data_IF_214484769290
#
_entry.id   IF_214484769290
#
_cell.length_a   1.000
_cell.length_b   1.000
_cell.length_c   1.000
_cell.angle_alpha   90.00
_cell.angle_beta   90.00
_cell.angle_gamma   90.00
#
_symmetry.space_group_name_H-M   'P 1'
#
loop_
_entity.id
_entity.type
_entity.pdbx_description
1 polymer ?
#
# COMPACT_ATOMS: atom_id res chain seq x y z
N UNK A 1 10.60 -18.20 -52.37
CA UNK A 1 11.39 -17.23 -52.52
C UNK A 1 11.48 -15.76 -51.91
N UNK A 2 12.31 -15.40 -51.27
CA UNK A 2 13.63 -15.09 -51.71
C UNK A 2 14.46 -15.61 -50.46
N UNK A 3 15.68 -16.03 -50.41
CA UNK A 3 16.98 -16.31 -49.86
C UNK A 3 17.85 -15.09 -49.48
N UNK A 4 17.67 -14.40 -48.06
CA UNK A 4 18.83 -13.40 -47.76
C UNK A 4 19.67 -14.00 -47.44
N UNK A 5 20.94 -14.14 -47.99
CA UNK A 5 22.07 -14.78 -47.66
C UNK A 5 22.36 -13.34 -46.53
N UNK A 6 22.94 -13.82 -45.49
CA UNK A 6 23.37 -12.98 -44.28
C UNK A 6 24.32 -13.96 -43.51
N UNK A 7 25.67 -13.63 -44.17
CA UNK A 7 27.05 -14.19 -43.99
C UNK A 7 27.35 -14.41 -43.04
N UNK A 8 27.90 -15.64 -42.33
CA UNK A 8 28.45 -16.27 -41.41
C UNK A 8 29.65 -14.72 -40.40
N UNK A 9 29.70 -14.32 -39.20
CA UNK A 9 30.42 -13.82 -38.69
C UNK A 9 30.66 -14.65 -37.33
N UNK A 10 31.34 -15.69 -37.13
CA UNK A 10 31.90 -16.40 -35.87
C UNK A 10 32.59 -15.02 -35.36
N UNK A 11 31.28 -15.01 -33.65
CA UNK A 11 32.09 -14.44 -32.50
C UNK A 11 31.45 -15.30 -31.73
N UNK A 12 32.74 -15.71 -30.90
CA UNK A 12 32.58 -16.79 -29.03
C UNK A 12 31.75 -15.31 -28.40
N UNK A 13 31.00 -15.94 -28.01
CA UNK A 13 29.90 -15.47 -26.74
C UNK A 13 30.34 -16.84 -25.55
N UNK A 14 30.78 -17.20 -25.26
CA UNK A 14 31.66 -18.06 -24.14
C UNK A 14 31.08 -17.33 -22.82
N UNK A 15 30.30 -17.66 -22.06
CA UNK A 15 29.58 -16.78 -20.87
C UNK A 15 28.44 -15.82 -21.50
N UNK A 16 27.62 -15.85 -20.75
CA UNK A 16 27.08 -16.39 -19.04
C UNK A 16 25.80 -16.78 -19.07
N UNK A 17 26.13 -17.18 -17.82
CA UNK A 17 24.41 -18.05 -17.55
C UNK A 17 23.54 -16.49 -17.14
N UNK A 18 23.25 -15.91 -17.85
CA UNK A 18 22.25 -14.60 -17.25
C UNK A 18 21.13 -15.24 -17.24
N UNK A 19 20.36 -15.57 -15.90
CA UNK A 19 19.11 -16.08 -15.82
C UNK A 19 18.20 -14.50 -16.36
N UNK A 20 17.24 -15.11 -16.69
CA UNK A 20 16.35 -13.89 -18.25
C UNK A 20 15.77 -12.43 -16.70
N UNK A 21 16.68 -11.53 -17.09
CA UNK A 21 16.04 -10.13 -16.21
C UNK A 21 14.29 -10.36 -16.23
N UNK A 22 13.57 -10.57 -16.96
CA UNK A 22 12.57 -10.52 -16.46
C UNK A 22 11.98 -11.43 -15.37
N UNK A 23 12.07 -12.02 -14.65
CA UNK A 23 11.88 -12.46 -13.68
C UNK A 23 11.91 -11.71 -12.54
N UNK A 24 13.50 -10.80 -12.21
CA UNK A 24 13.53 -9.96 -11.58
C UNK A 24 12.91 -8.96 -10.69
N UNK A 25 12.31 -8.67 -12.08
CA UNK A 25 11.27 -7.23 -11.85
C UNK A 25 10.11 -7.37 -11.72
N UNK A 26 9.59 -8.73 -11.60
CA UNK A 26 8.33 -9.06 -10.95
C UNK A 26 8.08 -9.24 -9.89
N UNK A 27 9.41 -9.89 -9.31
CA UNK A 27 9.86 -10.15 -7.84
C UNK A 27 10.03 -8.76 -7.15
N UNK A 28 10.29 -7.63 -7.78
CA UNK A 28 10.70 -6.75 -7.16
C UNK A 28 9.73 -5.86 -7.15
N UNK A 29 8.38 -5.39 -8.05
CA UNK A 29 7.47 -4.87 -8.17
C UNK A 29 6.74 -5.39 -7.19
N UNK A 30 6.40 -7.03 -7.04
CA UNK A 30 5.69 -7.50 -5.61
C UNK A 30 6.24 -7.03 -4.44
N UNK A 31 6.75 -6.99 -4.32
CA UNK A 31 7.96 -6.86 -3.31
C UNK A 31 7.86 -5.38 -2.63
N UNK A 32 8.07 -4.57 -3.39
CA UNK A 32 7.74 -3.11 -3.61
C UNK A 32 6.57 -2.52 -3.46
N UNK A 33 5.73 -2.91 -3.07
CA UNK A 33 4.75 -2.87 -3.10
C UNK A 33 3.75 -3.59 -1.51
N UNK A 34 4.75 -4.44 -1.39
CA UNK A 34 4.29 -5.00 0.32
C UNK A 34 5.38 -3.96 1.36
N UNK A 35 6.33 -3.60 0.61
CA UNK A 35 7.11 -2.83 1.51
C UNK A 35 6.64 -1.53 1.98
N UNK A 36 5.84 -1.09 1.34
CA UNK A 36 5.02 -0.13 1.21
C UNK A 36 4.54 0.17 2.82
N UNK A 37 5.68 0.13 4.13
CA UNK A 37 5.30 0.55 5.62
C UNK A 37 3.99 1.54 5.44
N UNK A 38 3.20 1.04 6.24
CA UNK A 38 2.12 1.72 6.64
C UNK A 38 1.77 2.77 6.29
N UNK A 39 0.57 3.81 5.65
CA UNK A 39 0.07 4.74 5.20
C UNK A 39 0.45 6.03 6.14
N UNK A 40 0.50 7.27 5.93
CA UNK A 40 0.90 8.21 6.75
C UNK A 40 0.83 8.52 8.06
N UNK A 41 1.07 8.41 9.16
CA UNK A 41 0.85 8.31 10.42
C UNK A 41 -0.11 6.92 11.09
N UNK A 42 -0.02 6.00 10.31
CA UNK A 42 -0.33 4.52 10.56
C UNK A 42 0.61 3.88 11.15
N UNK A 43 0.59 2.55 11.60
CA UNK A 43 1.89 1.76 12.61
C UNK A 43 1.32 0.47 12.08
N UNK A 44 1.86 -0.56 12.24
CA UNK A 44 1.37 -2.17 12.04
C UNK A 44 1.21 -2.33 13.77
N UNK A 45 -0.02 -2.82 13.42
CA UNK A 45 -0.69 -3.75 14.64
C UNK A 45 -0.92 -4.97 14.66
N UNK A 46 -0.29 -5.85 15.25
CA UNK A 46 -1.01 -7.11 15.49
C UNK A 46 -2.15 -7.58 15.50
N UNK A 47 -2.34 -6.66 16.60
CA UNK A 47 -4.00 -6.57 16.82
C UNK A 47 -5.13 -5.68 16.65
N UNK A 48 -4.80 -5.60 15.53
CA UNK A 48 -5.88 -4.26 14.58
C UNK A 48 -7.20 -4.25 15.55
N UNK A 49 -7.77 -2.41 15.22
CA UNK A 49 -8.82 -2.40 15.95
C UNK A 49 -10.14 -2.80 14.74
N UNK A 50 -11.13 -3.62 14.99
CA UNK A 50 -11.86 -4.38 14.18
C UNK A 50 -13.47 -3.06 13.76
N UNK A 51 -13.04 -2.46 14.82
CA UNK A 51 -14.14 -0.50 14.21
C UNK A 51 -12.92 0.26 14.10
N UNK A 52 -12.41 1.09 13.56
CA UNK A 52 -12.09 2.00 13.37
C UNK A 52 -12.81 3.09 13.32
N UNK A 53 -12.20 4.31 13.27
CA UNK A 53 -13.25 5.59 13.11
C UNK A 53 -12.71 6.31 12.03
N UNK A 54 -13.32 6.92 11.37
CA UNK A 54 -12.97 7.94 10.41
C UNK A 54 -13.07 9.33 10.28
N UNK A 55 -12.72 10.06 9.47
CA UNK A 55 -13.47 11.64 9.29
C UNK A 55 -14.71 11.85 9.42
N UNK A 56 -15.53 10.43 8.55
CA UNK A 56 -16.86 10.68 8.73
C UNK A 56 -17.97 10.87 9.77
N UNK A 57 -16.90 9.97 10.73
CA UNK A 57 -16.99 9.85 12.18
C UNK A 57 -16.72 9.77 13.46
N UNK A 58 -15.96 10.74 13.53
CA UNK A 58 -14.98 10.95 14.27
C UNK A 58 -15.29 11.49 15.70
N UNK A 59 -16.26 12.31 15.60
CA UNK A 59 -17.15 13.13 16.52
C UNK A 59 -18.19 12.16 17.42
N UNK A 60 -19.04 11.41 17.00
CA UNK A 60 -20.05 10.65 17.04
C UNK A 60 -19.35 9.42 17.84
N UNK A 61 -20.35 8.94 18.70
CA UNK A 61 -20.29 7.48 19.36
C UNK A 61 -20.37 6.23 18.39
N UNK A 62 -18.67 5.73 18.25
CA UNK A 62 -19.44 4.61 17.06
C UNK A 62 -19.84 3.47 17.54
N UNK A 63 -21.05 2.97 16.72
CA UNK A 63 -22.44 1.88 17.18
C UNK A 63 -21.31 0.57 17.56
N UNK A 64 -20.25 0.39 16.66
CA UNK A 64 -19.34 -0.61 16.43
C UNK A 64 -18.29 -0.49 17.60
N UNK A 65 -18.48 -1.42 18.36
CA UNK A 65 -17.46 -1.46 19.84
C UNK A 65 -16.94 -3.01 19.77
N UNK A 66 -15.71 -3.27 19.59
CA UNK A 66 -14.96 -4.38 20.23
C UNK A 66 -13.67 -4.55 20.62
N UNK A 67 -13.72 -5.58 22.35
CA UNK A 67 -12.89 -5.54 22.71
C UNK A 67 -11.89 -6.44 22.05
N UNK A 68 -12.04 -7.26 20.75
CA UNK A 68 -11.19 -8.66 20.29
C UNK A 68 -10.66 -8.28 19.30
N UNK A 69 -9.25 -8.73 19.04
CA UNK A 69 -8.42 -8.41 18.01
C UNK A 69 -8.98 -8.34 16.61
N UNK A 70 -9.05 -7.89 15.66
CA UNK A 70 -9.08 -7.91 14.35
C UNK A 70 -7.50 -8.61 13.68
N UNK A 71 -7.49 -9.03 12.44
CA UNK A 71 -6.55 -9.35 11.73
C UNK A 71 -5.42 -8.93 11.78
N UNK A 72 -3.97 -9.00 11.96
CA UNK A 72 -2.79 -7.80 11.51
C UNK A 72 -2.98 -6.97 10.44
N UNK A 73 -2.78 -5.59 10.93
CA UNK A 73 -3.45 -4.50 9.85
C UNK A 73 -2.47 -3.02 10.05
N UNK A 74 -2.25 -2.31 9.37
CA UNK A 74 -2.17 -1.18 9.37
C UNK A 74 -3.36 -0.36 10.04
N UNK A 75 -3.06 0.26 11.32
CA UNK A 75 -3.97 1.56 12.43
C UNK A 75 -3.73 2.47 12.46
N UNK A 76 -4.36 3.44 12.40
CA UNK A 76 -4.04 4.60 12.65
C UNK A 76 -2.75 5.26 14.33
N UNK A 77 -1.98 5.34 14.34
CA UNK A 77 -1.10 6.24 15.61
C UNK A 77 -2.16 6.53 16.50
N UNK A 78 -1.93 6.76 17.89
CA UNK A 78 -2.59 7.59 18.70
C UNK A 78 -2.67 8.63 18.37
N UNK A 79 -4.07 9.23 18.57
CA UNK A 79 -4.30 10.72 18.27
C UNK A 79 -4.72 10.86 16.74
N UNK A 80 -4.47 10.08 16.23
CA UNK A 80 -4.73 9.91 14.61
C UNK A 80 -5.69 9.52 14.10
N UNK A 81 -6.97 9.99 13.13
CA UNK A 81 -7.96 9.08 12.47
C UNK A 81 -7.70 8.88 11.07
N UNK A 82 -8.48 7.82 10.78
CA UNK A 82 -8.41 7.41 9.07
C UNK A 82 -9.29 8.94 8.62
N UNK A 83 -8.48 9.28 7.58
CA UNK A 83 -8.89 10.26 6.54
C UNK A 83 -10.38 9.88 5.76
N UNK A 84 -10.19 8.77 4.99
CA UNK A 84 -11.24 8.35 4.68
C UNK A 84 -11.26 6.77 4.80
N UNK A 85 -12.83 5.81 5.19
CA UNK A 85 -13.08 4.78 5.45
C UNK A 85 -12.71 3.74 4.04
N UNK A 86 -12.82 4.19 2.71
CA UNK A 86 -12.93 3.80 1.94
C UNK A 86 -11.74 3.39 0.99
N UNK A 87 -10.61 4.54 1.24
CA UNK A 87 -9.20 4.82 0.68
C UNK A 87 -8.22 4.64 2.30
N UNK A 88 -7.84 3.81 2.71
CA UNK A 88 -6.60 3.58 3.48
C UNK A 88 -5.19 4.60 3.10
N UNK A 89 -4.78 4.06 2.05
CA UNK A 89 -3.95 5.25 1.26
C UNK A 89 -3.58 6.45 1.66
N UNK A 90 -5.15 7.27 1.58
CA UNK A 90 -5.11 8.50 1.96
C UNK A 90 -4.22 8.89 3.43
N UNK A 91 -4.09 7.54 4.11
CA UNK A 91 -4.00 7.61 5.56
C UNK A 91 -4.30 8.48 6.89
N UNK A 92 -3.39 8.71 7.81
CA UNK A 92 -4.31 9.01 9.15
C UNK A 92 -4.02 10.71 9.36
N UNK A 93 -4.96 11.46 10.41
CA UNK A 93 -4.75 12.62 9.87
C UNK A 93 -4.82 12.91 11.46
N UNK A 94 -5.10 14.11 11.97
CA UNK A 94 -5.78 14.71 13.70
C UNK A 94 -7.27 15.00 13.43
N UNK A 95 -7.99 15.25 14.22
CA UNK A 95 -9.54 15.45 14.83
C UNK A 95 -9.23 17.00 14.01
N UNK A 96 -8.59 18.19 13.82
CA UNK A 96 -8.15 19.15 13.42
C UNK A 96 -8.84 19.30 11.43
N UNK A 97 -7.33 18.31 11.07
CA UNK A 97 -8.10 17.92 9.83
C UNK A 97 -9.07 17.36 9.60
N UNK A 98 -9.82 16.29 9.89
CA UNK A 98 -10.83 15.96 9.86
C UNK A 98 -12.14 17.01 9.85
N UNK A 99 -12.17 17.85 10.91
CA UNK A 99 -13.03 19.18 10.63
C UNK A 99 -12.98 20.03 9.82
N UNK A 100 -11.80 20.34 9.00
CA UNK A 100 -11.66 20.68 7.85
C UNK A 100 -11.52 20.01 6.18
N UNK A 101 -11.93 18.88 6.62
CA UNK A 101 -12.12 17.99 5.09
C UNK A 101 -13.38 18.12 5.10
N UNK A 102 -14.15 17.47 6.57
CA UNK A 102 -15.55 18.26 6.92
C UNK A 102 -16.34 19.00 6.05
N UNK A 103 -15.53 20.67 6.79
CA UNK A 103 -16.41 21.74 6.18
C UNK A 103 -15.73 21.99 4.84
N UNK A 104 -15.43 21.01 4.02
CA UNK A 104 -15.08 20.88 2.60
C UNK A 104 -15.85 19.92 1.93
N UNK A 105 -16.39 18.90 2.77
CA UNK A 105 -17.63 18.15 2.10
C UNK A 105 -16.76 17.07 1.02
N UNK A 106 -14.97 16.75 1.65
CA UNK A 106 -14.64 15.57 0.66
C UNK A 106 -14.50 14.83 1.65
N UNK A 107 -15.41 14.28 2.33
CA UNK A 107 -15.53 12.86 2.63
C UNK A 107 -15.79 11.67 2.02
#
# INVERSE_FOLDING_TARGET
>A
MVRSLFLLSSLLILGTLALPVEEVDKFKQEKAELSKSCAKNAQWNECSNICPKSCANFDTINACFSLRCGAPACGCKEGHILRDASDHSKGCVTREVCREVRSKGQL
#
